data_IF_414155484953
#
_entry.id   IF_414155484953
#
_cell.length_a   1.000
_cell.length_b   1.000
_cell.length_c   1.000
_cell.angle_alpha   90.00
_cell.angle_beta   90.00
_cell.angle_gamma   90.00
#
_symmetry.space_group_name_H-M   'P 1'
#
loop_
_entity.id
_entity.type
_entity.pdbx_description
1 polymer ?
#
# COMPACT_ATOMS: atom_id res chain seq x y z
N UNK A 1 -46.42 -39.37 -63.10
CA UNK A 1 -46.49 -38.75 -61.89
C UNK A 1 -45.24 -38.51 -61.61
N UNK A 2 -44.51 -37.53 -61.52
CA UNK A 2 -43.10 -37.41 -60.93
C UNK A 2 -43.19 -36.60 -59.82
N UNK A 3 -42.90 -36.63 -58.89
CA UNK A 3 -42.43 -35.76 -57.31
C UNK A 3 -41.51 -35.04 -57.77
N UNK A 4 -41.36 -33.80 -57.88
CA UNK A 4 -40.07 -33.17 -57.99
C UNK A 4 -39.68 -32.70 -55.99
N UNK A 5 -38.53 -33.71 -55.78
CA UNK A 5 -37.76 -32.71 -54.27
C UNK A 5 -37.09 -31.69 -54.42
N UNK A 6 -37.71 -30.61 -54.02
CA UNK A 6 -36.93 -29.37 -54.00
C UNK A 6 -35.97 -29.82 -52.98
N UNK A 7 -35.00 -29.48 -53.39
CA UNK A 7 -33.52 -29.26 -52.26
C UNK A 7 -33.26 -28.06 -51.70
N UNK A 8 -34.17 -28.14 -50.25
CA UNK A 8 -33.78 -27.13 -49.31
C UNK A 8 -32.45 -26.75 -48.34
N UNK A 9 -31.45 -27.48 -49.29
CA UNK A 9 -29.74 -27.74 -48.55
C UNK A 9 -29.61 -26.42 -48.28
N UNK A 10 -29.96 -24.66 -48.74
CA UNK A 10 -28.51 -24.00 -49.14
C UNK A 10 -28.91 -22.87 -47.44
N UNK A 11 -30.22 -23.35 -46.98
CA UNK A 11 -30.64 -22.93 -45.33
C UNK A 11 -30.06 -23.33 -44.12
N UNK A 12 -29.62 -24.85 -44.05
CA UNK A 12 -29.35 -25.07 -42.93
C UNK A 12 -27.61 -24.64 -42.84
N UNK A 13 -26.97 -24.68 -44.23
CA UNK A 13 -25.66 -24.16 -43.78
C UNK A 13 -25.55 -22.64 -43.10
N UNK A 14 -26.42 -21.64 -43.83
CA UNK A 14 -26.29 -20.55 -43.44
C UNK A 14 -26.56 -20.33 -42.14
N UNK A 15 -27.94 -20.63 -41.12
CA UNK A 15 -27.86 -21.40 -40.11
C UNK A 15 -26.77 -21.60 -39.26
N UNK A 16 -26.43 -22.62 -39.29
CA UNK A 16 -25.17 -23.71 -38.89
C UNK A 16 -23.57 -22.44 -38.41
N UNK A 17 -23.48 -21.58 -39.66
CA UNK A 17 -22.53 -20.52 -39.68
C UNK A 17 -22.89 -19.30 -39.10
N UNK A 18 -24.19 -18.86 -38.66
CA UNK A 18 -24.48 -17.60 -37.70
C UNK A 18 -24.31 -18.36 -36.28
N UNK A 19 -24.43 -19.37 -36.02
CA UNK A 19 -24.31 -20.07 -34.54
C UNK A 19 -22.43 -19.89 -34.26
N UNK A 20 -21.69 -19.78 -34.99
CA UNK A 20 -20.05 -19.96 -34.65
C UNK A 20 -20.23 -18.28 -34.00
N UNK A 21 -20.62 -17.21 -34.56
CA UNK A 21 -20.20 -16.23 -33.89
C UNK A 21 -20.23 -15.53 -32.33
N UNK A 22 -21.08 -16.81 -31.88
CA UNK A 22 -21.86 -16.05 -30.59
C UNK A 22 -20.80 -16.63 -29.20
N UNK A 23 -19.51 -17.53 -29.78
CA UNK A 23 -19.17 -17.87 -28.69
C UNK A 23 -18.38 -16.88 -28.09
N UNK A 24 -18.60 -16.61 -26.55
CA UNK A 24 -17.89 -15.73 -25.30
C UNK A 24 -16.26 -16.00 -25.48
N UNK A 25 -15.48 -14.95 -25.47
CA UNK A 25 -13.96 -15.43 -25.90
C UNK A 25 -13.12 -14.72 -24.48
N UNK A 26 -12.09 -15.41 -24.11
CA UNK A 26 -11.06 -14.40 -23.30
C UNK A 26 -11.02 -13.93 -23.36
N UNK A 27 -10.82 -12.39 -22.51
CA UNK A 27 -10.09 -10.82 -22.46
C UNK A 27 -8.58 -11.26 -23.06
N UNK A 28 -8.09 -10.49 -23.87
CA UNK A 28 -7.04 -10.04 -24.41
C UNK A 28 -6.03 -9.01 -24.39
N UNK A 29 -4.92 -8.60 -24.71
CA UNK A 29 -4.41 -7.14 -24.76
C UNK A 29 -4.44 -6.85 -23.12
N UNK A 30 -4.02 -5.20 -23.62
CA UNK A 30 -4.17 -4.06 -22.69
C UNK A 30 -5.22 -3.71 -21.92
N UNK A 31 -5.40 -3.22 -20.58
CA UNK A 31 -6.32 -2.82 -20.06
C UNK A 31 -6.21 -2.00 -18.78
N UNK A 32 -6.86 -0.73 -18.61
CA UNK A 32 -6.08 -0.27 -17.75
C UNK A 32 -7.51 0.50 -16.75
N UNK A 33 -7.61 0.43 -15.54
CA UNK A 33 -8.53 0.64 -14.59
C UNK A 33 -7.98 1.21 -13.51
N UNK A 34 -8.64 2.73 -13.48
CA UNK A 34 -8.44 3.66 -12.56
C UNK A 34 -9.15 3.53 -11.08
N UNK A 35 -8.84 3.92 -9.86
CA UNK A 35 -9.40 3.72 -9.00
C UNK A 35 -9.40 5.18 -7.63
N UNK A 36 -9.79 5.87 -7.55
CA UNK A 36 -10.46 7.01 -7.05
C UNK A 36 -11.56 7.29 -5.99
N UNK A 37 -12.73 6.09 -5.86
CA UNK A 37 -13.31 5.64 -4.84
C UNK A 37 -12.78 5.58 -3.41
N UNK A 38 -13.48 6.19 -2.15
CA UNK A 38 -13.11 5.83 -0.64
C UNK A 38 -13.17 4.63 -0.15
N UNK A 39 -13.85 3.73 -1.36
CA UNK A 39 -13.59 2.36 -0.80
C UNK A 39 -12.42 1.12 -1.39
N UNK A 40 -12.03 2.00 -1.75
CA UNK A 40 -10.76 1.37 -2.66
C UNK A 40 -9.31 2.39 -3.08
N UNK A 41 -9.08 3.33 -1.77
CA UNK A 41 -7.53 3.84 -1.57
C UNK A 41 -7.02 2.58 -1.02
N UNK A 42 -5.67 3.46 -1.58
CA UNK A 42 -4.10 3.14 -1.28
C UNK A 42 -3.38 3.64 -0.87
N UNK A 43 -3.05 3.74 0.51
CA UNK A 43 -1.89 4.16 0.73
C UNK A 43 -0.57 3.99 1.04
N UNK A 44 0.80 4.45 0.50
CA UNK A 44 1.96 4.17 0.34
C UNK A 44 2.73 5.08 1.53
N UNK A 45 2.97 4.94 2.60
CA UNK A 45 2.86 5.46 4.05
C UNK A 45 4.79 5.38 3.51
N UNK A 46 5.82 5.05 2.78
CA UNK A 46 7.10 5.69 2.65
C UNK A 46 7.43 6.95 2.22
N UNK A 47 8.33 7.54 2.76
CA UNK A 47 8.70 8.64 2.88
C UNK A 47 9.68 9.15 4.32
N UNK A 48 9.89 10.25 4.19
CA UNK A 48 10.33 10.76 5.22
C UNK A 48 9.39 11.81 6.05
N UNK A 49 9.46 12.07 7.48
CA UNK A 49 8.53 12.55 8.47
C UNK A 49 9.54 13.20 9.27
N UNK A 50 8.51 14.52 9.90
CA UNK A 50 9.13 15.71 10.87
C UNK A 50 8.08 15.43 12.01
N UNK A 51 8.30 14.80 13.24
CA UNK A 51 7.42 14.56 14.42
C UNK A 51 7.36 15.40 15.16
N UNK A 52 6.63 15.90 15.69
CA UNK A 52 6.48 16.69 17.09
C UNK A 52 5.52 16.00 17.79
N UNK A 53 6.64 15.83 19.84
CA UNK A 53 6.13 15.19 20.65
C UNK A 53 6.23 15.90 21.75
N UNK A 54 5.53 16.03 22.67
CA UNK A 54 5.80 15.78 24.45
C UNK A 54 6.47 14.66 25.13
N UNK A 55 7.25 15.18 25.79
CA UNK A 55 7.74 14.35 27.59
C UNK A 55 6.75 14.81 28.44
N UNK A 56 6.01 14.18 29.02
CA UNK A 56 5.53 14.60 30.31
C UNK A 56 6.67 14.03 31.48
N UNK A 57 7.07 14.87 32.02
CA UNK A 57 8.53 14.81 33.27
C UNK A 57 7.28 14.86 34.65
N UNK A 58 8.10 15.06 35.59
CA UNK A 58 7.69 15.68 37.00
C UNK A 58 6.77 16.36 37.03
N UNK A 59 6.15 16.48 38.01
CA UNK A 59 5.04 18.00 38.06
C UNK A 59 4.63 18.59 36.76
N UNK A 60 4.03 17.56 36.00
CA UNK A 60 3.01 17.55 34.80
C UNK A 60 3.83 18.45 33.86
N UNK A 61 5.98 18.81 34.26
CA UNK A 61 5.65 19.91 33.50
C UNK A 61 6.20 19.38 31.82
N UNK A 62 6.15 19.87 30.88
CA UNK A 62 6.56 18.84 29.13
C UNK A 62 7.58 20.07 28.58
N UNK A 63 8.20 19.01 28.25
CA UNK A 63 9.41 18.92 27.42
C UNK A 63 9.19 18.12 26.08
N UNK A 64 9.77 19.73 24.82
CA UNK A 64 9.10 19.09 23.49
C UNK A 64 9.90 18.25 22.98
N UNK A 65 9.72 17.15 22.38
CA UNK A 65 10.65 16.30 21.21
C UNK A 65 10.31 16.48 20.10
N UNK A 66 11.30 16.55 19.33
CA UNK A 66 10.84 16.57 17.60
C UNK A 66 11.43 15.82 16.86
N UNK A 67 11.25 14.92 16.15
CA UNK A 67 12.03 13.64 15.12
C UNK A 67 12.15 14.29 13.91
N UNK A 68 13.33 14.68 13.36
CA UNK A 68 13.41 15.44 12.19
C UNK A 68 13.82 14.22 11.07
N UNK A 69 13.41 14.04 9.75
CA UNK A 69 13.97 13.27 8.98
C UNK A 69 13.66 11.82 9.22
N UNK A 70 12.91 11.39 9.82
CA UNK A 70 12.58 9.57 10.16
C UNK A 70 11.87 9.46 9.10
N UNK A 71 12.92 8.61 8.28
CA UNK A 71 12.76 7.81 7.04
C UNK A 71 12.01 6.24 7.13
N UNK A 72 11.01 6.21 6.85
CA UNK A 72 9.98 4.94 6.91
C UNK A 72 9.95 4.08 5.09
N UNK A 73 10.45 2.85 5.23
CA UNK A 73 9.85 2.22 4.26
C UNK A 73 8.77 1.26 4.22
N UNK A 74 7.27 1.18 3.74
CA UNK A 74 6.50 0.32 3.29
C UNK A 74 6.42 -1.03 2.51
N UNK A 75 6.75 -2.38 2.92
CA UNK A 75 6.83 -3.26 2.24
C UNK A 75 5.11 -4.19 1.26
N UNK A 76 5.23 -4.75 0.41
CA UNK A 76 4.09 -5.05 0.05
C UNK A 76 2.93 -6.23 1.11
N UNK A 77 3.32 -6.64 2.36
CA UNK A 77 2.60 -7.31 3.12
C UNK A 77 2.62 -5.54 3.88
N UNK A 78 2.60 -4.95 3.88
CA UNK A 78 2.52 -3.13 4.67
C UNK A 78 3.38 -3.69 5.65
N UNK A 79 4.43 -4.07 5.83
CA UNK A 79 5.19 -4.01 7.01
C UNK A 79 6.04 -2.51 6.78
N UNK A 80 6.39 -1.69 8.10
CA UNK A 80 7.18 -0.27 7.82
C UNK A 80 8.45 -0.88 8.82
N UNK A 81 9.13 -0.74 8.47
CA UNK A 81 10.75 -0.44 9.09
C UNK A 81 11.26 0.90 8.05
N UNK A 82 12.74 0.84 9.71
CA UNK A 82 13.84 1.85 9.00
C UNK A 82 14.26 1.56 7.77
N UNK A 83 14.95 2.19 6.34
CA UNK A 83 15.30 1.79 5.60
C UNK A 83 16.93 1.10 5.86
N UNK A 84 17.11 -0.09 5.44
CA UNK A 84 18.31 -0.61 6.38
C UNK A 84 18.08 -1.49 7.11
N UNK A 85 17.19 -1.52 8.02
CA UNK A 85 16.84 -1.72 9.40
C UNK A 85 17.03 -0.78 10.10
N UNK A 86 18.15 0.16 10.10
CA UNK A 86 17.88 1.34 10.97
C UNK A 86 18.73 2.60 10.65
N UNK A 87 18.26 3.63 11.01
CA UNK A 87 19.23 5.30 10.58
C UNK A 87 19.75 5.78 11.25
N UNK A 88 20.18 7.11 11.20
CA UNK A 88 20.37 8.66 11.93
C UNK A 88 19.59 9.76 11.90
N UNK A 89 19.03 9.87 12.76
CA UNK A 89 17.93 11.04 12.51
C UNK A 89 18.61 12.39 13.66
N UNK A 90 18.00 13.47 13.18
CA UNK A 90 18.25 14.73 14.19
C UNK A 90 16.80 14.34 15.22
N UNK A 91 17.40 15.02 16.35
CA UNK A 91 16.07 14.73 17.81
C UNK A 91 16.40 16.08 18.50
N UNK A 92 15.48 17.03 18.48
CA UNK A 92 15.52 18.12 19.50
C UNK A 92 14.63 17.35 20.62
N UNK A 93 15.44 17.95 22.15
CA UNK A 93 14.69 17.65 23.10
C UNK A 93 15.10 18.87 23.53
N UNK A 94 13.27 19.45 24.35
CA UNK A 94 13.19 21.09 24.38
C UNK A 94 14.02 21.73 23.89
N UNK A 95 13.66 22.92 23.71
CA UNK A 95 14.31 24.33 22.79
C UNK A 95 15.65 24.45 22.15
N UNK A 96 16.48 23.95 22.98
CA UNK A 96 17.89 24.18 22.50
C UNK A 96 18.65 23.06 22.16
N UNK A 97 18.37 21.64 22.29
CA UNK A 97 19.55 20.70 22.45
C UNK A 97 18.72 20.06 21.03
N UNK A 98 19.29 19.73 20.35
CA UNK A 98 19.61 19.22 19.11
C UNK A 98 20.92 17.75 19.10
N UNK A 99 20.30 16.83 19.03
CA UNK A 99 21.32 15.57 19.31
C UNK A 99 21.00 14.91 18.33
N UNK A 100 22.26 13.96 17.74
CA UNK A 100 21.80 12.63 16.87
C UNK A 100 21.25 11.60 17.53
N UNK A 101 20.37 10.71 16.73
CA UNK A 101 20.05 9.51 17.42
C UNK A 101 19.91 8.21 16.31
N UNK A 102 20.89 7.41 16.89
CA UNK A 102 20.31 6.33 16.09
C UNK A 102 18.73 5.66 16.04
N UNK A 103 18.26 5.32 15.24
CA UNK A 103 17.01 4.62 15.31
C UNK A 103 16.75 4.31 14.38
N UNK A 104 15.69 2.93 15.07
CA UNK A 104 14.78 1.95 14.46
C UNK A 104 13.45 2.11 14.67
N UNK A 105 13.05 1.20 13.53
CA UNK A 105 11.47 1.36 13.53
C UNK A 105 11.27 0.30 12.60
N UNK A 106 9.89 -0.24 13.18
CA UNK A 106 9.21 -1.60 13.23
C UNK A 106 7.71 -1.29 13.09
N UNK A 107 6.95 -1.92 12.24
CA UNK A 107 5.71 -1.51 12.74
C UNK A 107 4.55 -1.93 11.23
N UNK A 108 3.63 -1.90 10.91
CA UNK A 108 2.80 -2.65 10.33
C UNK A 108 0.85 -1.52 9.84
N UNK A 109 0.99 -1.59 8.28
CA UNK A 109 -0.39 -0.65 7.60
C UNK A 109 -1.11 -1.87 7.38
N UNK A 110 -2.72 -1.35 7.90
CA UNK A 110 -3.82 -2.55 7.78
C UNK A 110 -4.99 -1.76 7.69
N UNK A 111 -6.05 -2.84 7.44
CA UNK A 111 -7.17 -2.09 6.99
C UNK A 111 -7.32 -1.55 5.50
N UNK A 112 -8.03 -0.70 5.20
CA UNK A 112 -8.55 -0.60 3.28
C UNK A 112 -10.18 -1.51 3.25
N UNK A 113 -10.06 -0.84 2.31
CA UNK A 113 -11.56 -1.53 1.29
C UNK A 113 -12.51 -0.59 1.92
N UNK A 114 -13.48 -1.21 3.25
CA UNK A 114 -14.44 -1.06 3.76
C UNK A 114 -13.97 -0.56 5.38
N UNK A 115 -13.09 -0.97 5.21
CA UNK A 115 -12.23 -0.27 7.02
C UNK A 115 -11.28 1.20 6.52
N UNK A 116 -10.96 1.68 7.53
CA UNK A 116 -10.14 2.85 7.53
C UNK A 116 -8.83 1.93 7.87
N UNK A 117 -7.95 2.96 6.64
CA UNK A 117 -6.25 2.34 6.61
C UNK A 117 -5.93 2.72 7.72
N UNK A 118 -5.21 1.92 8.73
CA UNK A 118 -4.44 1.83 10.20
C UNK A 118 -2.91 1.66 10.17
N UNK A 119 -1.95 2.06 11.41
CA UNK A 119 -1.00 2.00 10.80
C UNK A 119 -0.50 2.26 12.61
N UNK A 120 0.40 1.11 12.73
CA UNK A 120 0.77 1.04 13.83
C UNK A 120 2.76 0.85 13.87
N UNK A 121 3.44 1.66 14.29
CA UNK A 121 4.24 2.02 14.07
C UNK A 121 5.13 2.20 15.92
N UNK A 122 6.71 1.34 15.70
CA UNK A 122 7.36 1.71 17.12
C UNK A 122 8.54 2.06 16.41
N UNK A 123 8.72 3.41 17.29
CA UNK A 123 10.05 3.82 16.57
C UNK A 123 10.68 3.74 18.12
N UNK A 124 12.49 3.64 18.58
CA UNK A 124 13.16 3.29 19.14
C UNK A 124 14.58 4.50 18.94
N UNK A 125 14.96 4.71 19.52
CA UNK A 125 15.96 5.86 19.56
C UNK A 125 16.61 5.89 20.53
N UNK A 126 18.34 5.88 20.24
CA UNK A 126 19.26 6.16 21.16
C UNK A 126 20.16 6.40 20.81
N UNK A 127 21.25 7.13 21.49
CA UNK A 127 22.30 8.33 21.56
C UNK A 127 22.77 8.83 22.85
N UNK A 128 24.37 9.28 22.52
CA UNK A 128 24.50 9.82 23.94
C UNK A 128 25.08 11.58 23.44
N UNK A 129 24.65 12.37 24.09
CA UNK A 129 25.49 13.47 23.41
C UNK A 129 24.56 14.69 24.72
N UNK A 130 25.19 16.11 24.80
CA UNK A 130 24.84 17.08 25.63
C UNK A 130 23.30 17.45 25.94
N UNK A 131 22.88 17.06 26.28
CA UNK A 131 21.09 17.88 26.91
C UNK A 131 21.30 18.35 28.30
N UNK A 132 20.44 19.65 28.30
CA UNK A 132 20.57 20.49 28.98
C UNK A 132 22.04 21.03 29.94
N UNK A 133 22.51 20.66 28.79
CA UNK A 133 24.08 20.72 29.15
C UNK A 133 25.05 20.06 29.75
N UNK A 134 24.70 18.92 29.69
CA UNK A 134 25.05 17.48 30.40
C UNK A 134 25.09 16.35 29.52
N UNK A 135 26.50 16.01 29.58
CA UNK A 135 26.34 14.45 28.82
C UNK A 135 26.15 13.83 29.37
N UNK A 136 24.80 13.13 28.41
CA UNK A 136 23.72 12.60 28.49
C UNK A 136 23.59 11.11 27.66
N UNK A 137 23.90 9.79 28.13
CA UNK A 137 23.01 9.08 27.62
C UNK A 137 21.66 8.86 27.55
N UNK A 138 20.47 8.45 26.24
CA UNK A 138 19.45 8.55 26.22
C UNK A 138 18.54 7.28 25.27
N UNK A 139 17.89 6.88 25.90
CA UNK A 139 17.03 6.09 24.80
C UNK A 139 15.28 6.41 25.09
N UNK A 140 14.83 6.47 23.78
CA UNK A 140 13.46 6.73 23.62
C UNK A 140 12.88 5.82 22.82
N UNK A 141 11.43 5.37 23.46
CA UNK A 141 10.53 4.22 22.34
C UNK A 141 9.46 4.72 22.71
N UNK A 142 8.91 5.07 21.52
CA UNK A 142 7.30 5.99 20.57
C UNK A 142 6.79 4.85 20.08
N UNK A 143 5.44 4.53 20.60
CA UNK A 143 4.52 3.60 19.32
C UNK A 143 3.46 4.86 18.99
N UNK A 144 3.50 4.82 17.57
CA UNK A 144 2.17 5.22 16.86
C UNK A 144 0.82 4.19 16.91
N UNK A 145 -0.16 4.34 16.79
CA UNK A 145 -1.52 3.88 16.12
C UNK A 145 -1.82 5.65 15.63
N UNK A 146 -1.79 4.94 14.44
CA UNK A 146 -2.61 6.14 13.49
C UNK A 146 -3.53 5.49 12.56
N UNK A 147 -4.72 6.40 12.30
CA UNK A 147 -5.63 6.34 11.22
C UNK A 147 -5.42 7.23 9.96
N UNK A 148 -5.55 6.83 8.65
CA UNK A 148 -5.80 7.88 7.83
C UNK A 148 -7.35 8.48 7.58
N UNK A 149 -7.54 9.38 7.90
CA UNK A 149 -8.78 10.79 7.96
C UNK A 149 -8.59 12.03 7.43
N UNK A 150 -9.42 12.22 5.97
CA UNK A 150 -9.39 13.39 5.65
C UNK A 150 -7.57 13.21 5.02
N UNK A 151 -7.22 12.28 4.22
CA UNK A 151 -5.86 12.92 3.92
C UNK A 151 -4.41 13.49 4.81
N UNK A 152 -4.68 12.79 6.35
CA UNK A 152 -3.96 12.92 7.65
C UNK A 152 -3.83 11.37 8.10
N UNK A 153 -2.59 11.28 8.66
CA UNK A 153 -1.96 10.61 9.75
C UNK A 153 -2.72 11.31 10.64
N UNK A 154 -3.61 10.46 11.78
CA UNK A 154 -4.04 10.90 12.91
C UNK A 154 -4.38 9.96 13.71
N UNK A 155 -4.13 9.94 15.16
CA UNK A 155 -4.09 8.79 16.70
C UNK A 155 -3.62 9.51 17.67
N UNK A 156 -2.84 8.78 18.03
CA UNK A 156 -1.84 8.85 19.42
C UNK A 156 -0.54 8.05 19.13
N UNK A 157 0.47 9.24 20.09
CA UNK A 157 1.92 9.11 20.31
C UNK A 157 1.49 7.92 21.86
N UNK A 158 2.43 7.28 22.23
CA UNK A 158 2.85 6.70 23.47
C UNK A 158 4.19 5.69 23.70
N UNK A 159 4.41 6.60 24.82
CA UNK A 159 5.89 5.98 25.01
C UNK A 159 6.59 6.55 26.47
N UNK A 160 8.11 6.52 25.95
CA UNK A 160 8.96 6.23 27.56
C UNK A 160 10.22 6.92 26.99
N UNK A 161 11.21 8.50 27.66
CA UNK A 161 12.11 8.89 27.45
C UNK A 161 12.74 8.70 28.38
N UNK A 162 14.24 8.05 28.71
CA UNK A 162 14.89 8.16 29.60
C UNK A 162 16.38 8.30 29.59
N UNK A 163 16.48 9.75 30.02
CA UNK A 163 18.08 10.19 30.06
C UNK A 163 18.94 9.60 31.23
N UNK A 164 20.71 8.97 31.36
CA UNK A 164 20.75 8.35 32.12
C UNK A 164 21.45 9.41 33.27
N UNK A 165 21.24 10.95 33.01
CA UNK A 165 21.22 12.06 34.27
C UNK A 165 20.37 12.79 34.45
N UNK A 166 19.06 12.66 33.91
CA UNK A 166 18.08 13.91 33.66
C UNK A 166 16.56 12.79 34.02
N UNK A 167 17.05 11.89 34.26
CA UNK A 167 15.49 10.95 34.75
C UNK A 167 14.84 10.59 33.56
N UNK A 168 13.88 10.36 33.40
CA UNK A 168 12.69 10.21 32.53
C UNK A 168 11.12 10.63 32.23
N UNK A 169 10.91 9.86 31.46
CA UNK A 169 9.11 10.77 31.16
C UNK A 169 8.66 9.83 30.31
N UNK A 170 7.22 10.42 30.78
CA UNK A 170 6.31 9.61 29.20
C UNK A 170 5.90 10.46 27.93
N UNK A 171 5.42 9.79 27.17
CA UNK A 171 4.77 10.44 26.00
C UNK A 171 3.93 9.89 26.18
N UNK A 172 2.22 10.80 25.76
CA UNK A 172 1.59 10.58 25.17
C UNK A 172 0.51 11.59 25.20
N UNK A 173 0.23 11.97 23.59
CA UNK A 173 0.34 13.00 22.75
C UNK A 173 -0.76 12.64 21.88
N UNK A 174 -1.74 13.12 21.31
CA UNK A 174 -2.73 13.62 20.26
C UNK A 174 -1.11 13.60 18.95
N UNK A 175 -1.42 13.04 17.54
CA UNK A 175 -0.73 12.88 16.72
C UNK A 175 -1.29 13.41 15.39
N UNK A 176 -0.85 14.17 14.55
CA UNK A 176 -1.77 14.90 13.62
C UNK A 176 -0.13 14.60 12.16
N UNK A 177 -0.41 14.04 11.24
CA UNK A 177 0.96 13.79 10.50
C UNK A 177 0.66 14.06 8.87
N UNK A 178 1.48 14.66 8.11
CA UNK A 178 0.44 14.69 6.80
C UNK A 178 0.97 13.61 5.63
N UNK A 179 0.27 12.86 4.60
CA UNK A 179 0.48 11.79 4.38
C UNK A 179 1.54 12.32 3.16
N UNK A 180 2.92 11.29 2.78
CA UNK A 180 3.92 11.45 2.15
C UNK A 180 3.45 12.31 0.69
N UNK A 181 4.32 13.27 0.85
CA UNK A 181 4.22 14.08 -0.89
C UNK A 181 3.63 13.30 -1.93
N UNK A 182 2.38 13.57 -2.75
CA UNK A 182 1.72 13.18 -3.80
C UNK A 182 1.09 11.90 -3.40
N UNK A 183 0.72 11.91 -2.12
CA UNK A 183 -0.21 10.47 -1.92
C UNK A 183 -1.75 10.89 -1.29
N UNK A 184 -2.57 10.81 -2.34
CA UNK A 184 -3.97 10.82 -2.38
C UNK A 184 -5.07 9.52 -1.71
N UNK A 185 -4.58 8.96 -2.13
CA UNK A 185 -5.19 7.27 -2.13
C UNK A 185 -5.57 6.96 -3.61
N UNK A 186 -5.58 7.22 -4.26
CA UNK A 186 -6.00 7.07 -5.82
C UNK A 186 -4.76 6.31 -6.48
N UNK A 187 -5.36 5.20 -7.34
CA UNK A 187 -3.90 4.38 -7.71
C UNK A 187 -4.67 3.95 -9.13
N UNK A 188 -3.90 3.31 -10.31
CA UNK A 188 -4.31 2.99 -11.34
C UNK A 188 -3.75 1.38 -11.21
N UNK A 189 -4.36 0.28 -12.08
CA UNK A 189 -4.02 -1.21 -12.34
C UNK A 189 -4.34 -0.90 -14.03
N UNK A 190 -3.36 -1.90 -14.57
CA UNK A 190 -2.67 -1.95 -16.24
C UNK A 190 -2.52 -3.20 -15.73
N UNK A 191 -3.26 -3.60 -17.01
CA UNK A 191 -2.79 -5.42 -16.98
C UNK A 191 -3.03 -5.96 -18.44
N UNK A 192 -1.74 -6.59 -19.02
CA UNK A 192 -1.57 -7.08 -19.94
C UNK A 192 -1.89 -8.56 -20.21
N UNK A 193 -2.51 -8.93 -20.82
CA UNK A 193 -3.30 -10.21 -20.94
C UNK A 193 -3.45 -11.02 -22.09
N UNK A 194 -2.50 -12.62 -21.73
CA UNK A 194 -2.27 -13.22 -23.22
C UNK A 194 -3.25 -14.44 -23.14
N UNK A 195 -3.87 -14.54 -23.54
CA UNK A 195 -5.06 -15.93 -23.45
C UNK A 195 -4.51 -17.31 -24.28
N UNK A 196 -4.10 -17.88 -23.42
CA UNK A 196 -3.43 -19.44 -23.97
C UNK A 196 -4.56 -19.86 -23.61
N UNK A 197 -4.27 -21.21 -23.18
CA UNK A 197 -5.10 -22.51 -22.42
C UNK A 197 -5.28 -21.77 -20.75
N UNK A 198 -4.55 -20.69 -20.29
CA UNK A 198 -4.77 -20.00 -19.32
C UNK A 198 -4.45 -18.20 -19.42
N UNK A 199 -5.68 -17.89 -18.54
CA UNK A 199 -5.04 -16.02 -18.79
C UNK A 199 -3.71 -16.35 -17.88
N UNK A 200 -2.87 -15.13 -18.52
CA UNK A 200 -1.25 -14.97 -17.84
C UNK A 200 -1.15 -13.74 -18.65
N UNK A 201 0.45 -13.03 -17.81
CA UNK A 201 0.85 -11.90 -18.93
C UNK A 201 1.32 -10.85 -17.57
N UNK A 202 1.52 -9.63 -17.75
CA UNK A 202 2.08 -9.15 -16.53
C UNK A 202 0.77 -8.20 -16.09
N UNK A 203 0.95 -7.35 -14.91
CA UNK A 203 0.50 -6.48 -14.35
C UNK A 203 1.13 -5.16 -13.39
N UNK A 204 0.56 -4.04 -13.69
CA UNK A 204 1.23 -2.93 -13.13
C UNK A 204 -0.13 -2.29 -12.40
N UNK A 205 0.61 -2.25 -10.95
CA UNK A 205 -0.09 -0.71 -9.85
C UNK A 205 0.87 0.43 -9.93
N UNK A 206 0.40 1.81 -10.44
CA UNK A 206 0.64 2.99 -10.30
C UNK A 206 -0.35 3.50 -8.80
N UNK A 207 0.35 4.08 -7.80
CA UNK A 207 0.06 4.85 -7.13
C UNK A 207 -0.38 6.34 -7.32
N UNK A 208 -0.37 7.18 -6.73
CA UNK A 208 -0.63 8.91 -7.32
C UNK A 208 0.95 9.20 -6.45
N UNK A 209 1.79 8.87 -5.38
CA UNK A 209 3.04 9.34 -5.86
C UNK A 209 3.57 8.61 -6.25
N UNK A 210 3.18 7.94 -7.55
CA UNK A 210 4.12 7.32 -8.84
C UNK A 210 5.14 6.00 -7.88
N UNK A 211 4.80 5.38 -6.98
CA UNK A 211 5.48 4.16 -7.12
C UNK A 211 4.87 3.36 -7.80
N UNK A 212 5.17 2.38 -8.12
CA UNK A 212 5.08 0.96 -9.37
C UNK A 212 5.74 0.05 -8.52
N UNK A 213 4.24 -1.22 -8.61
CA UNK A 213 4.18 -2.42 -7.82
C UNK A 213 4.09 -3.31 -9.12
N UNK A 214 4.79 -4.15 -9.58
CA UNK A 214 4.91 -4.82 -10.60
C UNK A 214 4.84 -6.64 -10.59
N UNK A 215 4.05 -6.92 -10.95
CA UNK A 215 3.69 -8.75 -10.44
C UNK A 215 3.27 -9.42 -12.25
N UNK A 216 3.00 -10.99 -11.82
CA UNK A 216 2.95 -11.85 -13.03
C UNK A 216 1.30 -11.64 -12.68
N UNK A 217 0.32 -12.23 -13.40
CA UNK A 217 -0.81 -12.36 -13.93
C UNK A 217 -0.91 -13.94 -14.10
N UNK A 218 -1.96 -14.18 -13.40
CA UNK A 218 -2.70 -15.62 -13.54
C UNK A 218 -4.16 -15.67 -13.95
N UNK A 219 -4.88 -16.38 -14.44
CA UNK A 219 -5.97 -16.45 -14.51
C UNK A 219 -6.48 -17.65 -15.26
N UNK A 220 -8.20 -17.47 -15.06
CA UNK A 220 -8.64 -18.79 -15.67
C UNK A 220 -10.25 -18.00 -16.36
N UNK A 221 -10.53 -18.50 -17.28
CA UNK A 221 -11.77 -17.95 -18.10
C UNK A 221 -12.87 -19.06 -17.91
N UNK A 222 -14.36 -18.56 -17.33
CA UNK A 222 -15.11 -19.49 -17.75
C UNK A 222 -16.11 -18.99 -18.39
N UNK A 223 -16.07 -19.79 -19.29
CA UNK A 223 -16.99 -20.19 -20.62
C UNK A 223 -18.56 -20.52 -20.07
N UNK A 224 -19.04 -20.81 -18.92
CA UNK A 224 -20.70 -20.79 -18.32
C UNK A 224 -20.69 -19.89 -17.79
N UNK A 225 -19.61 -19.32 -17.34
CA UNK A 225 -20.37 -17.79 -16.17
C UNK A 225 -19.93 -16.60 -16.91
N UNK A 226 -19.31 -16.74 -18.48
CA UNK A 226 -18.70 -15.60 -19.18
C UNK A 226 -17.96 -14.79 -18.56
N UNK A 227 -16.96 -15.01 -17.50
CA UNK A 227 -16.20 -14.33 -16.75
C UNK A 227 -15.01 -14.94 -16.63
N UNK A 228 -14.38 -14.16 -16.38
CA UNK A 228 -12.39 -13.97 -16.33
C UNK A 228 -11.99 -13.65 -14.70
N UNK A 229 -11.07 -15.11 -14.36
CA UNK A 229 -10.96 -14.37 -12.54
C UNK A 229 -9.13 -14.14 -13.13
N UNK A 230 -9.11 -13.23 -13.19
CA UNK A 230 -7.11 -12.71 -12.87
C UNK A 230 -6.94 -12.06 -11.66
N UNK A 231 -5.87 -13.06 -11.08
CA UNK A 231 -4.96 -12.96 -10.02
C UNK A 231 -3.55 -12.15 -10.07
N UNK A 232 -3.27 -11.21 -9.67
CA UNK A 232 -1.91 -10.33 -9.57
C UNK A 232 -1.09 -11.21 -8.32
N UNK A 233 0.01 -11.44 -8.59
CA UNK A 233 1.07 -11.98 -7.66
C UNK A 233 2.63 -11.61 -8.19
N UNK A 234 2.58 -11.04 -6.80
CA UNK A 234 4.34 -10.61 -6.76
C UNK A 234 4.65 -9.38 -7.09
N UNK A 235 5.43 -8.59 -6.10
CA UNK A 235 6.10 -7.21 -6.68
C UNK A 235 7.85 -6.91 -6.80
N UNK A 236 8.08 -6.72 -8.35
CA UNK A 236 8.98 -5.49 -8.09
C UNK A 236 8.62 -4.89 -7.55
N UNK A 237 9.20 -4.09 -6.70
CA UNK A 237 8.77 -2.24 -5.74
C UNK A 237 10.40 -1.74 -6.83
N UNK A 238 9.98 -1.09 -7.96
CA UNK A 238 10.27 0.08 -8.80
C UNK A 238 9.68 1.26 -8.05
N UNK A 239 11.47 1.94 -7.41
CA UNK A 239 11.26 3.59 -6.69
C UNK A 239 11.45 4.63 -8.07
N UNK A 240 10.88 5.63 -8.74
CA UNK A 240 11.67 6.38 -9.37
C UNK A 240 12.78 7.38 -8.84
N UNK A 241 13.16 7.00 -7.46
CA UNK A 241 14.26 7.84 -7.25
C UNK A 241 15.05 7.63 -6.13
N UNK A 242 16.63 7.36 -6.20
CA UNK A 242 17.66 6.67 -6.53
C UNK A 242 18.12 5.97 -4.89
N UNK A 243 19.12 4.50 -5.39
CA UNK A 243 18.96 3.27 -5.96
C UNK A 243 18.47 2.81 -4.97
N UNK A 244 17.04 2.23 -5.07
CA UNK A 244 16.65 1.36 -4.18
C UNK A 244 17.40 -0.15 -4.61
N UNK A 245 17.81 -0.81 -3.93
CA UNK A 245 18.02 -2.70 -3.62
C UNK A 245 16.28 -2.92 -3.93
N UNK A 246 16.43 -3.69 -4.76
CA UNK A 246 15.14 -4.38 -5.75
C UNK A 246 14.92 -5.65 -4.20
N UNK A 247 13.57 -5.19 -3.55
CA UNK A 247 13.31 -5.93 -2.65
C UNK A 247 12.57 -6.81 -3.30
N UNK A 248 12.55 -8.21 -3.19
CA UNK A 248 11.38 -9.11 -3.00
C UNK A 248 10.40 -8.87 -2.84
N UNK A 249 8.94 -8.44 -2.79
CA UNK A 249 8.08 -8.50 -1.73
C UNK A 249 6.88 -9.18 -2.37
N UNK A 250 7.42 -10.26 -1.28
CA UNK A 250 5.96 -10.61 -1.35
C UNK A 250 5.09 -10.47 -0.47
N UNK A 251 3.69 -11.09 -0.75
CA UNK A 251 2.68 -10.25 -0.06
C UNK A 251 1.46 -9.62 -0.82
N UNK A 252 1.55 -8.82 -1.66
CA UNK A 252 0.54 -8.45 -2.97
C UNK A 252 -0.06 -9.44 -3.35
N UNK A 253 -1.19 -9.57 -3.76
CA UNK A 253 -1.85 -9.91 -4.38
C UNK A 253 -3.89 -9.51 -4.81
N UNK A 254 -3.95 -9.62 -5.98
CA UNK A 254 -5.15 -8.84 -6.16
C UNK A 254 -5.98 -9.85 -7.08
N UNK A 255 -7.18 -10.30 -6.73
CA UNK A 255 -7.99 -10.52 -7.57
C UNK A 255 -8.78 -9.96 -8.32
N UNK A 256 -9.06 -9.76 -10.02
CA UNK A 256 -9.59 -9.09 -10.76
C UNK A 256 -10.90 -10.31 -11.64
N UNK A 257 -11.98 -9.96 -11.22
CA UNK A 257 -13.00 -10.49 -11.87
C UNK A 257 -13.97 -9.63 -12.93
N UNK A 258 -13.44 -9.93 -14.76
CA UNK A 258 -13.47 -9.14 -15.34
C UNK A 258 -14.63 -10.46 -16.25
N UNK A 259 -16.20 -9.38 -16.14
CA UNK A 259 -17.04 -10.03 -16.64
C UNK A 259 -17.11 -9.68 -18.49
N UNK A 260 -17.52 -11.12 -19.69
CA UNK A 260 -17.84 -10.37 -20.52
C UNK A 260 -19.07 -9.76 -20.83
N UNK A 261 -19.66 -9.48 -20.05
CA UNK A 261 -21.36 -8.56 -19.90
C UNK A 261 -20.67 -6.84 -19.62
N UNK A 262 -20.60 -5.79 -20.70
CA UNK A 262 -19.59 -4.61 -20.32
C UNK A 262 -21.01 -4.16 -19.82
N UNK A 263 -22.30 -4.23 -18.97
CA UNK A 263 -23.71 -3.87 -18.21
C UNK A 263 -23.02 -4.32 -16.72
N UNK A 264 -22.04 -5.30 -16.77
CA UNK A 264 -21.82 -5.54 -15.48
C UNK A 264 -20.24 -4.54 -15.19
N UNK A 265 -19.94 -4.44 -13.48
CA UNK A 265 -18.87 -3.86 -13.49
C UNK A 265 -17.70 -5.01 -12.73
N UNK A 266 -16.73 -4.66 -13.37
CA UNK A 266 -15.35 -5.12 -12.42
C UNK A 266 -15.42 -5.13 -11.55
N UNK A 267 -15.21 -6.67 -10.83
CA UNK A 267 -14.80 -6.91 -9.59
C UNK A 267 -13.66 -6.55 -9.07
N UNK A 268 -12.88 -6.22 -7.70
CA UNK A 268 -11.43 -6.68 -7.37
C UNK A 268 -11.89 -6.33 -5.91
N UNK A 269 -10.90 -7.38 -5.69
CA UNK A 269 -10.65 -7.94 -4.01
C UNK A 269 -9.31 -8.35 -3.80
N UNK A 270 -8.88 -8.26 -2.62
CA UNK A 270 -7.22 -8.28 -2.76
C UNK A 270 -6.81 -7.42 -1.52
N UNK A 271 -5.77 -7.86 -1.21
CA UNK A 271 -4.26 -6.88 -0.41
C UNK A 271 -3.04 -6.59 -0.84
N UNK A 272 -3.17 -5.34 -1.15
CA UNK A 272 -2.01 -4.25 -1.45
C UNK A 272 -0.98 -3.49 -0.44
N UNK A 273 0.01 -3.94 -0.58
CA UNK A 273 0.50 -2.99 0.51
C UNK A 273 0.22 -2.95 2.34
N UNK A 274 -0.41 -4.03 2.59
CA UNK A 274 -0.89 -4.16 3.51
C UNK A 274 -2.51 -4.01 4.27
N UNK A 275 -3.03 -3.04 3.11
CA UNK A 275 -4.53 -3.19 2.54
C UNK A 275 -5.22 -3.53 1.96
N UNK A 276 -6.26 -4.10 2.46
CA UNK A 276 -7.67 -4.34 1.99
C UNK A 276 -8.17 -3.60 0.85
N UNK A 277 -8.12 -4.24 -0.15
CA UNK A 277 -8.99 -3.79 -1.72
C UNK A 277 -10.35 -3.89 -2.23
N UNK A 278 -11.48 -3.66 -2.21
CA UNK A 278 -12.60 -3.96 -2.86
C UNK A 278 -13.61 -2.75 -3.52
N UNK A 279 -13.82 -3.39 -4.51
CA UNK A 279 -14.65 -2.57 -5.45
C UNK A 279 -15.44 -3.38 -6.59
#
# INVERSE_FOLDING_TARGET
MTTSVKRSLPLVALVLFCFRSGFASPPSGSFTLSFSSPTSVLYDLTGIYDIDQQIQGADDSTVDLSLVGLQIEQDGQGRLRAPNGAGLILVTIGPQDAVAADYTASGRVSGGGSSPTRVHLQVKLRGNDIVAGLPTGFNISITYDLEVTDGVLTGTARGNANFSKLSGGTINSPVSIPLPDGMDGTWALTLDVVPLNKLGGSGTVVLSNGRVLQGRINGDYSLNQARSKIRLKGSLDQRITPPSVAVPLSGNHLDVIIPDDPDLSVEINGKLLGQSVME
#
